data_IF_955421600120
#
_entry.id   IF_955421600120
#
_cell.length_a   1.000
_cell.length_b   1.000
_cell.length_c   1.000
_cell.angle_alpha   90.00
_cell.angle_beta   90.00
_cell.angle_gamma   90.00
#
_symmetry.space_group_name_H-M   'P 1'
#
loop_
_entity.id
_entity.type
_entity.pdbx_description
1 polymer ?
#
# COMPACT_ATOMS: atom_id res chain seq x y z
N UNK A 1 -10.22 3.55 63.64
CA UNK A 1 -9.64 2.31 62.75
C UNK A 1 -10.23 2.95 61.23
N UNK A 2 -8.88 3.50 60.95
CA UNK A 2 -9.34 4.49 59.59
C UNK A 2 -7.55 4.84 58.91
N UNK A 3 -6.99 2.98 58.84
CA UNK A 3 -5.53 3.95 58.39
C UNK A 3 -5.15 2.89 57.02
N UNK A 4 -6.31 2.06 56.72
CA UNK A 4 -5.73 1.03 55.56
C UNK A 4 -6.42 1.03 54.18
N UNK A 5 -7.23 2.25 54.51
CA UNK A 5 -8.06 1.57 52.82
C UNK A 5 -7.52 3.32 52.23
N UNK A 6 -6.71 4.08 52.44
CA UNK A 6 -6.01 4.99 51.61
C UNK A 6 -5.17 4.71 50.65
N UNK A 7 -3.71 3.74 51.48
CA UNK A 7 -3.10 2.87 50.62
C UNK A 7 -3.76 1.96 49.32
N UNK A 8 -4.84 1.18 49.59
CA UNK A 8 -5.42 0.71 48.29
C UNK A 8 -5.65 1.71 47.21
N UNK A 9 -6.67 3.01 47.71
CA UNK A 9 -7.25 4.03 46.51
C UNK A 9 -5.85 4.62 45.74
N UNK A 10 -5.18 4.65 46.73
CA UNK A 10 -3.70 5.49 45.91
C UNK A 10 -2.73 4.17 45.38
N UNK A 11 -2.79 2.66 45.41
CA UNK A 11 -2.45 2.18 44.98
C UNK A 11 -3.45 1.18 43.26
N UNK A 12 -4.35 1.44 43.91
CA UNK A 12 -5.41 1.43 42.71
C UNK A 12 -5.24 2.48 41.39
N UNK A 13 -5.08 3.79 42.49
CA UNK A 13 -4.86 5.06 41.03
C UNK A 13 -3.34 4.86 40.51
N UNK A 14 -2.14 4.39 41.08
CA UNK A 14 -1.14 4.37 40.09
C UNK A 14 -1.46 3.37 39.38
N UNK A 15 -1.59 2.21 39.93
CA UNK A 15 -1.97 1.15 38.98
C UNK A 15 -2.90 1.72 37.34
N UNK A 16 -3.80 2.07 37.49
CA UNK A 16 -4.66 2.90 36.33
C UNK A 16 -3.81 3.65 35.51
N UNK A 17 -3.15 4.33 36.33
CA UNK A 17 -2.05 5.26 35.27
C UNK A 17 -0.31 4.10 34.94
N UNK A 18 -0.24 3.74 35.33
CA UNK A 18 0.27 2.31 34.68
C UNK A 18 0.16 1.78 33.38
N UNK A 19 -1.26 1.22 33.73
CA UNK A 19 -2.20 0.61 32.21
C UNK A 19 -2.03 1.61 31.35
N UNK A 20 -2.57 2.92 31.66
CA UNK A 20 -2.77 4.13 30.18
C UNK A 20 -1.58 4.35 30.22
N UNK A 21 -0.35 4.36 31.00
CA UNK A 21 1.17 5.33 30.16
C UNK A 21 1.33 3.91 29.14
N UNK A 22 1.48 2.42 29.51
CA UNK A 22 1.79 1.20 29.24
C UNK A 22 0.54 1.04 27.50
N UNK A 23 -0.43 1.08 27.69
CA UNK A 23 -1.42 1.29 26.28
C UNK A 23 -1.12 2.40 25.40
N UNK A 24 -0.62 3.40 25.59
CA UNK A 24 -0.40 4.67 24.97
C UNK A 24 1.02 4.50 24.30
N UNK A 25 1.94 3.56 24.93
CA UNK A 25 3.17 3.17 24.60
C UNK A 25 3.00 2.45 23.15
N UNK A 26 2.47 0.97 23.56
CA UNK A 26 1.99 -0.01 22.20
C UNK A 26 1.45 0.01 21.25
N UNK A 27 0.42 1.20 21.69
CA UNK A 27 -0.80 2.03 20.74
C UNK A 27 0.39 2.46 19.64
N UNK A 28 1.24 3.51 19.95
CA UNK A 28 2.09 4.08 19.41
C UNK A 28 2.96 2.91 18.22
N UNK A 29 3.57 1.74 18.59
CA UNK A 29 4.49 1.03 18.34
C UNK A 29 3.45 0.24 17.33
N UNK A 30 1.98 -0.12 17.29
CA UNK A 30 1.22 -1.19 16.36
C UNK A 30 1.09 0.39 15.27
N UNK A 31 0.56 1.27 15.23
CA UNK A 31 0.90 2.06 14.11
C UNK A 31 1.57 1.63 13.06
N UNK A 32 2.54 1.82 13.00
CA UNK A 32 3.89 1.24 12.48
C UNK A 32 3.82 0.02 11.71
N UNK A 33 3.46 -0.84 12.05
CA UNK A 33 3.23 -2.41 11.96
C UNK A 33 1.69 -1.98 11.07
N UNK A 34 0.57 -1.71 11.33
CA UNK A 34 -0.86 -1.18 10.00
C UNK A 34 -0.10 -0.55 8.94
N UNK A 35 0.53 0.59 9.25
CA UNK A 35 0.83 1.02 7.76
C UNK A 35 1.90 -0.07 6.70
N UNK A 36 2.42 -0.01 7.12
CA UNK A 36 3.96 -1.79 6.61
C UNK A 36 2.62 -2.33 5.88
N UNK A 37 1.57 -3.21 6.93
CA UNK A 37 0.85 -3.82 6.28
C UNK A 37 -0.47 -3.65 5.04
N UNK A 38 -0.49 -2.53 5.20
CA UNK A 38 -1.76 -1.78 4.10
C UNK A 38 -0.70 -1.42 3.35
N UNK A 39 0.61 -1.05 3.16
CA UNK A 39 1.45 -0.84 2.19
C UNK A 39 1.54 -2.25 1.31
N UNK A 40 1.88 -3.68 2.28
CA UNK A 40 2.02 -5.00 1.41
C UNK A 40 0.70 -5.56 1.47
N UNK A 41 -0.05 -5.15 1.42
CA UNK A 41 -1.77 -5.54 0.85
C UNK A 41 -1.90 -4.83 -0.54
N UNK A 42 -1.16 -3.66 -0.35
CA UNK A 42 -1.57 -2.75 -1.65
C UNK A 42 -0.67 -3.07 -2.69
N UNK A 43 0.58 -3.34 -2.15
CA UNK A 43 1.37 -4.07 -3.13
C UNK A 43 1.26 -5.78 -4.19
N UNK A 44 0.86 -6.32 -2.89
CA UNK A 44 0.08 -7.51 -3.71
C UNK A 44 -1.04 -7.29 -4.54
N UNK A 45 -1.89 -6.85 -4.16
CA UNK A 45 -3.48 -6.35 -4.66
C UNK A 45 -3.11 -5.52 -6.01
N UNK A 46 -1.97 -4.47 -6.11
CA UNK A 46 -1.49 -4.18 -7.43
C UNK A 46 -0.95 -5.63 -8.58
N UNK A 47 0.00 -6.47 -8.05
CA UNK A 47 0.45 -7.36 -8.46
C UNK A 47 -0.75 -8.39 -9.22
N UNK A 48 -1.96 -8.96 -8.32
CA UNK A 48 -2.79 -9.47 -8.37
C UNK A 48 -3.82 -9.04 -10.06
N UNK A 49 -4.04 -7.44 -9.84
CA UNK A 49 -4.20 -6.89 -10.60
C UNK A 49 -3.56 -6.97 -12.00
N UNK A 50 -2.55 -6.68 -12.05
CA UNK A 50 -1.15 -6.87 -13.12
C UNK A 50 -1.81 -8.52 -13.91
N UNK A 51 -1.56 -9.61 -12.95
CA UNK A 51 -1.84 -10.84 -13.49
C UNK A 51 -2.80 -11.24 -13.94
N UNK A 52 -4.28 -10.19 -13.73
CA UNK A 52 -5.07 -10.45 -13.87
C UNK A 52 -6.24 -9.95 -15.55
N UNK A 53 -4.98 -8.59 -15.84
CA UNK A 53 -5.14 -7.96 -16.75
C UNK A 53 -4.22 -8.68 -18.17
N UNK A 54 -3.01 -9.29 -17.35
CA UNK A 54 -2.05 -9.81 -18.34
C UNK A 54 -2.76 -11.32 -18.93
N UNK A 55 -3.41 -11.90 -17.73
CA UNK A 55 -4.63 -12.89 -18.46
C UNK A 55 -4.99 -12.65 -19.48
N UNK A 56 -6.22 -11.87 -18.99
CA UNK A 56 -7.26 -11.54 -20.01
C UNK A 56 -6.56 -11.12 -21.27
N UNK A 57 -5.87 -10.42 -21.84
CA UNK A 57 -5.10 -9.96 -22.32
C UNK A 57 -4.37 -11.34 -23.68
N UNK A 58 -4.43 -12.35 -22.54
CA UNK A 58 -3.61 -13.45 -23.41
C UNK A 58 -5.12 -14.24 -23.83
N UNK A 59 -5.55 -14.74 -23.07
CA UNK A 59 -7.23 -15.02 -23.71
C UNK A 59 -7.81 -14.09 -24.56
N UNK A 60 -7.99 -12.94 -24.67
CA UNK A 60 -8.79 -11.97 -25.63
C UNK A 60 -7.96 -11.43 -27.02
N UNK A 61 -6.49 -11.47 -26.81
CA UNK A 61 -5.58 -10.72 -27.89
C UNK A 61 -6.01 -9.36 -27.65
N UNK A 62 -6.76 -9.09 -26.62
CA UNK A 62 -6.96 -7.56 -26.56
C UNK A 62 -5.91 -6.11 -26.58
N UNK A 63 -5.58 -5.57 -27.16
CA UNK A 63 -4.42 -4.02 -26.59
C UNK A 63 -4.41 -3.48 -25.34
N UNK A 64 -2.99 -3.44 -24.88
CA UNK A 64 -2.91 -2.75 -23.86
C UNK A 64 -3.56 -1.46 -23.35
N UNK A 65 -3.79 -1.00 -24.58
CA UNK A 65 -4.63 0.48 -24.48
C UNK A 65 -6.33 0.11 -24.20
N UNK A 66 -6.96 -0.47 -24.60
CA UNK A 66 -8.13 -1.14 -24.22
C UNK A 66 -8.60 -1.87 -23.26
N UNK A 67 -7.70 -2.61 -22.59
CA UNK A 67 -7.50 -3.52 -21.37
C UNK A 67 -6.90 -2.02 -20.37
N UNK A 68 -6.52 -1.33 -19.92
CA UNK A 68 -6.16 -0.19 -19.33
C UNK A 68 -7.58 0.68 -19.30
N UNK A 69 -8.27 1.24 -20.83
CA UNK A 69 -9.90 1.66 -20.62
C UNK A 69 -10.90 1.18 -19.40
N UNK A 70 -10.37 -0.24 -19.60
CA UNK A 70 -11.99 -1.29 -19.31
C UNK A 70 -11.06 -2.01 -17.93
N UNK A 71 -9.75 -1.75 -17.80
CA UNK A 71 -9.47 -2.59 -16.36
C UNK A 71 -10.25 -2.69 -15.11
N UNK A 72 -11.46 -2.19 -14.40
CA UNK A 72 -12.12 -1.91 -13.77
C UNK A 72 -12.95 -3.01 -14.16
N UNK A 73 -14.11 -3.06 -14.77
CA UNK A 73 -14.79 -4.01 -15.65
C UNK A 73 -14.36 -5.54 -15.66
N UNK A 74 -12.78 -5.88 -16.02
CA UNK A 74 -12.23 -6.89 -16.35
C UNK A 74 -11.93 -7.35 -14.80
N UNK A 75 -11.42 -6.82 -13.49
CA UNK A 75 -11.36 -7.11 -12.77
C UNK A 75 -12.64 -7.40 -11.48
N UNK A 76 -13.98 -6.87 -11.73
CA UNK A 76 -14.68 -6.76 -11.25
C UNK A 76 -15.52 -8.15 -11.89
N UNK A 77 -15.36 -8.60 -12.84
CA UNK A 77 -15.59 -9.92 -13.52
C UNK A 77 -15.22 -10.97 -13.50
N UNK A 78 -14.00 -10.66 -12.81
CA UNK A 78 -13.10 -12.09 -12.83
C UNK A 78 -13.49 -12.93 -11.91
N UNK A 79 -13.91 -14.47 -11.79
CA UNK A 79 -13.98 -15.38 -10.84
C UNK A 79 -13.10 -15.60 -9.79
N UNK A 80 -11.58 -15.37 -10.02
CA UNK A 80 -10.78 -15.04 -9.45
C UNK A 80 -10.83 -13.70 -7.88
N UNK A 81 -11.70 -13.07 -8.07
CA UNK A 81 -12.00 -11.72 -7.41
C UNK A 81 -13.23 -11.93 -6.61
N UNK A 82 -12.81 -12.05 -4.97
CA UNK A 82 -13.83 -12.16 -4.38
C UNK A 82 -14.83 -11.45 -3.97
N UNK A 83 -14.57 -10.10 -4.27
CA UNK A 83 -14.91 -8.83 -3.78
C UNK A 83 -14.83 -7.28 -5.01
N UNK A 84 -14.94 -7.58 -5.90
CA UNK A 84 -14.89 -6.56 -6.92
C UNK A 84 -14.48 -5.01 -6.29
N UNK A 85 -15.39 -4.64 -5.91
CA UNK A 85 -15.15 -3.29 -4.82
C UNK A 85 -14.25 -3.34 -3.75
N UNK A 86 -13.32 -4.54 -3.09
CA UNK A 86 -12.13 -4.07 -2.36
C UNK A 86 -10.91 -4.38 -3.04
N UNK A 87 -11.36 -5.28 -4.65
CA UNK A 87 -10.14 -5.95 -5.07
C UNK A 87 -9.80 -4.19 -6.40
N UNK A 88 -10.48 -3.14 -6.05
CA UNK A 88 -9.89 -1.95 -7.28
C UNK A 88 -9.86 -0.87 -6.03
N UNK A 89 -8.79 -1.18 -4.96
CA UNK A 89 -8.67 -0.23 -3.66
C UNK A 89 -7.37 -0.92 -3.18
N UNK A 90 -7.03 -0.13 -2.78
CA UNK A 90 -6.13 0.26 -1.86
C UNK A 90 -6.04 -0.41 -0.63
N UNK A 91 -4.92 -0.41 0.40
CA UNK A 91 -5.09 -0.77 1.92
C UNK A 91 -5.43 0.64 2.62
N UNK A 92 -5.55 1.72 1.54
CA UNK A 92 -6.31 2.63 2.79
C UNK A 92 -7.45 3.07 2.10
N UNK A 93 -7.82 2.45 0.90
CA UNK A 93 -9.33 2.26 0.62
C UNK A 93 -9.46 3.28 -0.80
N UNK A 94 -7.68 4.05 -1.26
CA UNK A 94 -7.67 4.87 -2.00
C UNK A 94 -7.88 3.79 -3.96
N UNK A 95 -8.75 4.63 -4.80
CA UNK A 95 -8.61 3.50 -6.14
C UNK A 95 -7.14 3.31 -6.92
N UNK A 96 -6.45 2.32 -7.22
CA UNK A 96 -5.64 2.00 -8.28
C UNK A 96 -5.73 2.67 -9.73
N UNK A 97 -4.93 3.19 -9.60
CA UNK A 97 -4.86 3.53 -11.20
C UNK A 97 -3.37 2.70 -12.04
N UNK A 98 -3.90 2.30 -13.08
CA UNK A 98 -3.74 1.28 -14.30
C UNK A 98 -2.45 2.45 -15.14
N UNK A 99 -1.45 2.00 -15.68
CA UNK A 99 -0.89 3.19 -15.99
C UNK A 99 0.16 1.91 -17.64
N UNK A 100 0.55 2.90 -18.80
CA UNK A 100 1.20 2.05 -19.33
C UNK A 100 2.54 2.71 -19.01
N UNK A 101 3.80 1.49 -19.31
CA UNK A 101 5.01 2.28 -19.11
C UNK A 101 6.10 1.46 -20.17
N UNK A 102 7.14 2.31 -20.50
CA UNK A 102 7.75 1.50 -21.54
C UNK A 102 8.92 1.18 -20.89
N UNK A 103 9.50 -0.01 -20.81
CA UNK A 103 10.78 -0.19 -19.52
C UNK A 103 11.94 0.09 -20.78
N UNK A 104 12.88 1.05 -20.55
CA UNK A 104 13.77 1.80 -20.64
C UNK A 104 15.11 0.75 -21.34
N UNK A 105 14.80 -0.57 -20.56
CA UNK A 105 15.75 -2.08 -20.58
C UNK A 105 15.65 -2.50 -21.78
N UNK A 106 14.54 -2.91 -21.93
CA UNK A 106 13.62 -3.71 -23.16
C UNK A 106 12.69 -3.27 -24.57
N UNK A 107 12.22 -1.75 -24.01
CA UNK A 107 11.55 -1.51 -25.30
C UNK A 107 9.99 -2.10 -25.36
N UNK A 108 10.17 -2.58 -24.62
CA UNK A 108 8.76 -3.66 -24.19
C UNK A 108 7.68 -2.54 -23.36
N UNK A 109 6.48 -2.48 -23.85
CA UNK A 109 5.56 -1.85 -23.29
C UNK A 109 5.08 -2.97 -21.92
N UNK A 110 5.17 -2.41 -20.61
CA UNK A 110 4.14 -2.59 -19.29
C UNK A 110 3.23 -2.27 -18.67
N UNK A 111 2.32 -2.84 -18.16
CA UNK A 111 1.50 -2.33 -17.63
C UNK A 111 2.01 -2.03 -15.76
N UNK A 112 1.61 -1.23 -15.50
CA UNK A 112 1.90 -0.97 -13.98
C UNK A 112 0.68 -0.38 -13.28
N UNK A 113 0.50 -0.99 -12.33
CA UNK A 113 -0.89 -0.16 -10.77
C UNK A 113 -0.29 0.06 -9.77
N UNK A 114 -1.02 1.56 -9.61
CA UNK A 114 -0.30 2.37 -8.76
C UNK A 114 -1.47 2.67 -8.03
N UNK A 115 -1.03 3.29 -6.81
CA UNK A 115 -1.95 3.69 -5.96
C UNK A 115 -1.82 5.26 -5.08
N UNK A 116 -2.89 5.60 -4.84
CA UNK A 116 -2.11 7.02 -3.87
C UNK A 116 -1.41 6.73 -2.88
N UNK A 117 -2.13 5.62 -2.30
CA UNK A 117 -1.60 5.25 -0.50
C UNK A 117 0.31 4.79 -0.49
N UNK A 118 0.12 4.06 -1.60
CA UNK A 118 1.36 3.49 -1.67
C UNK A 118 2.56 3.90 -2.33
N UNK A 119 2.24 4.52 -3.39
CA UNK A 119 3.48 6.11 -3.61
C UNK A 119 3.53 6.97 -2.29
N UNK A 120 2.48 7.33 -1.29
CA UNK A 120 3.09 8.06 -0.30
C UNK A 120 3.67 7.13 1.09
N UNK A 121 3.61 6.34 1.00
CA UNK A 121 3.97 5.48 2.00
C UNK A 121 5.91 5.34 1.45
N UNK A 122 5.90 5.33 -0.10
CA UNK A 122 7.22 5.15 -0.68
C UNK A 122 8.18 5.88 -0.69
N UNK A 123 7.71 7.28 -0.80
CA UNK A 123 8.17 9.00 -0.55
C UNK A 123 8.56 8.67 0.96
N UNK A 124 7.85 8.37 1.64
CA UNK A 124 7.87 8.10 3.39
C UNK A 124 8.97 7.78 3.80
N UNK A 125 9.15 6.46 3.09
CA UNK A 125 9.89 5.15 3.59
C UNK A 125 11.47 5.28 2.77
N UNK A 126 11.36 5.34 1.35
CA UNK A 126 12.25 5.15 0.98
C UNK A 126 12.98 5.94 -0.21
N UNK A 127 12.81 7.51 -0.13
CA UNK A 127 13.06 8.35 -0.25
C UNK A 127 14.38 8.41 -0.14
N UNK A 128 14.75 8.19 0.39
CA UNK A 128 16.49 8.25 1.00
C UNK A 128 17.19 7.24 -0.01
N UNK A 129 16.76 6.35 -0.40
CA UNK A 129 17.60 5.70 -1.45
C UNK A 129 17.65 5.79 -2.92
N UNK A 130 17.49 7.38 -3.16
CA UNK A 130 17.54 7.55 -4.50
C UNK A 130 19.03 8.37 -5.01
N UNK A 131 19.80 8.41 -4.04
CA UNK A 131 20.92 8.66 -4.45
C UNK A 131 21.58 7.60 -5.43
N UNK A 132 21.61 6.42 -5.17
CA UNK A 132 22.24 5.46 -5.60
C UNK A 132 21.54 4.97 -7.14
N UNK A 133 21.10 5.26 -7.85
CA UNK A 133 20.37 4.92 -9.15
C UNK A 133 20.56 5.80 -9.97
N UNK A 134 22.08 6.17 -10.63
CA UNK A 134 21.95 6.92 -11.25
C UNK A 134 21.26 7.11 -12.75
N UNK A 135 20.64 8.69 -12.74
CA UNK A 135 20.26 9.46 -13.79
C UNK A 135 21.67 10.87 -13.71
N UNK A 136 22.58 10.30 -14.41
CA UNK A 136 23.71 11.60 -14.33
C UNK A 136 23.35 11.90 -15.86
N UNK A 137 22.63 13.30 -16.03
CA UNK A 137 22.00 13.35 -17.21
C UNK A 137 23.28 13.94 -17.75
N UNK A 138 23.32 13.51 -19.15
CA UNK A 138 23.61 13.77 -20.67
C UNK A 138 23.16 14.67 -21.11
N UNK A 139 23.34 15.86 -21.40
CA UNK A 139 23.07 17.08 -22.45
C UNK A 139 22.22 18.39 -21.75
N UNK A 140 24.26 18.72 -21.48
CA UNK A 140 24.41 20.20 -21.86
C UNK A 140 25.54 20.21 -22.78
N UNK A 141 25.72 20.13 -23.75
CA UNK A 141 26.29 20.70 -24.96
C UNK A 141 25.61 21.99 -25.63
N UNK A 142 26.53 23.05 -25.32
CA UNK A 142 26.53 24.21 -25.34
C UNK A 142 27.85 25.41 -25.30
#
# INVERSE_FOLDING_TARGET
MWKRRFLTLVEMMVVMSLIAIIGAAVAYNIRGSLEKGRYFRSVEGAKQIENLLYMHMAETGESLAATISRWKKIVSRSPLVRSPDQATKDGWGNDYKVKRVVSSASGRETLEVTSEGMMRYEVLHFSDHGEHLGIRERGKDG
#
